data_IF_137011189773
#
_entry.id   IF_137011189773
#
_cell.length_a   1.000
_cell.length_b   1.000
_cell.length_c   1.000
_cell.angle_alpha   90.00
_cell.angle_beta   90.00
_cell.angle_gamma   90.00
#
_symmetry.space_group_name_H-M   'P 1'
#
loop_
_entity.id
_entity.type
_entity.pdbx_description
1 polymer ?
#
# COMPACT_ATOMS: atom_id res chain seq x y z
N UNK A 1 -23.93 0.95 16.88
CA UNK A 1 -23.32 -0.46 16.23
C UNK A 1 -22.76 0.02 14.75
N UNK A 2 -21.18 0.62 14.62
CA UNK A 2 -20.96 0.61 12.90
C UNK A 2 -20.60 -0.29 13.04
N UNK A 3 -21.74 -1.70 11.96
CA UNK A 3 -21.51 -3.06 11.98
C UNK A 3 -21.09 -2.93 10.62
N UNK A 4 -20.17 -3.30 9.79
CA UNK A 4 -19.77 -3.38 8.64
C UNK A 4 -20.19 -2.01 7.87
N UNK A 5 -18.98 -1.05 7.80
CA UNK A 5 -19.06 -0.33 6.57
C UNK A 5 -19.44 -1.36 5.62
N UNK A 6 -19.97 -1.57 4.52
CA UNK A 6 -20.14 -2.72 3.53
C UNK A 6 -19.15 -2.93 2.35
N UNK A 7 -18.28 -4.03 2.96
CA UNK A 7 -17.17 -4.17 2.02
C UNK A 7 -17.05 -4.47 0.56
N UNK A 8 -18.01 -4.07 0.17
CA UNK A 8 -18.34 -3.99 -1.50
C UNK A 8 -18.40 -2.39 -1.40
N UNK A 9 -19.00 -1.35 -0.73
CA UNK A 9 -18.41 0.13 -0.99
C UNK A 9 -16.93 0.54 -0.49
N UNK A 10 -15.97 -0.21 0.43
CA UNK A 10 -14.63 -0.20 0.70
C UNK A 10 -13.88 -0.53 -0.78
N UNK A 11 -14.55 -1.84 -0.91
CA UNK A 11 -13.80 -2.25 -2.20
C UNK A 11 -13.96 -1.47 -3.73
N UNK A 12 -14.97 -0.98 -3.83
CA UNK A 12 -15.58 -0.27 -4.80
C UNK A 12 -14.69 1.44 -4.69
N UNK A 13 -14.64 1.73 -3.69
CA UNK A 13 -14.30 3.11 -3.06
C UNK A 13 -12.68 3.12 -3.28
N UNK A 14 -12.13 1.77 -3.07
CA UNK A 14 -10.87 1.83 -3.27
C UNK A 14 -10.52 1.24 -5.08
N UNK A 15 -11.64 0.76 -5.92
CA UNK A 15 -11.15 0.39 -7.29
C UNK A 15 -11.05 1.56 -7.84
N UNK A 16 -12.15 2.88 -7.54
CA UNK A 16 -12.06 4.47 -7.89
C UNK A 16 -10.91 4.90 -7.20
N UNK A 17 -10.15 5.02 -6.03
CA UNK A 17 -8.81 5.17 -6.03
C UNK A 17 -7.71 4.88 -6.75
N UNK A 18 -7.93 3.92 -7.20
CA UNK A 18 -7.00 2.71 -7.85
C UNK A 18 -6.95 3.57 -9.51
N UNK A 19 -7.87 4.20 -9.88
CA UNK A 19 -7.63 4.33 -11.41
C UNK A 19 -6.89 5.91 -11.57
N UNK A 20 -6.72 6.51 -9.77
CA UNK A 20 -5.66 7.72 -9.75
C UNK A 20 -4.26 7.03 -10.15
N UNK A 21 -3.98 6.27 -9.60
CA UNK A 21 -2.77 6.08 -9.90
C UNK A 21 -2.44 4.73 -11.01
N UNK A 22 -3.09 4.76 -11.83
CA UNK A 22 -2.77 3.80 -12.99
C UNK A 22 -2.09 4.28 -13.95
N UNK A 23 -1.10 3.82 -14.70
CA UNK A 23 -0.28 4.01 -15.97
C UNK A 23 0.14 5.36 -15.46
N UNK A 24 0.10 6.17 -16.73
CA UNK A 24 0.80 7.82 -16.84
C UNK A 24 0.40 8.51 -15.43
N UNK A 25 -0.90 8.08 -15.14
CA UNK A 25 -1.08 9.17 -13.76
C UNK A 25 -0.38 8.73 -12.68
N UNK A 26 0.48 7.31 -12.18
CA UNK A 26 1.21 6.81 -10.75
C UNK A 26 1.76 8.72 -10.11
N UNK A 27 2.27 9.45 -10.80
CA UNK A 27 3.21 10.45 -9.96
C UNK A 27 1.98 11.37 -9.36
N UNK A 28 1.17 12.23 -10.36
CA UNK A 28 0.18 12.84 -9.94
C UNK A 28 -1.08 12.37 -9.44
N UNK A 29 -2.03 11.36 -9.47
CA UNK A 29 -2.37 10.44 -8.68
C UNK A 29 -2.16 10.41 -7.23
N UNK A 30 -0.61 9.63 -6.87
CA UNK A 30 0.06 9.76 -5.65
C UNK A 30 -0.09 10.54 -4.99
N UNK A 31 0.11 11.82 -5.87
CA UNK A 31 0.21 13.31 -5.02
C UNK A 31 -1.31 13.57 -4.70
N UNK A 32 -2.18 13.47 -5.33
CA UNK A 32 -3.47 13.55 -5.11
C UNK A 32 -3.97 12.59 -3.69
N UNK A 33 -3.38 11.58 -3.81
CA UNK A 33 -3.95 10.86 -2.64
C UNK A 33 -3.43 11.01 -1.44
N UNK A 34 -1.91 11.64 -1.77
CA UNK A 34 -1.06 11.51 -0.34
C UNK A 34 -1.61 13.27 0.17
N UNK A 35 -2.50 14.36 -0.26
CA UNK A 35 -3.50 15.51 -0.08
C UNK A 35 -4.32 15.34 0.30
N UNK A 36 -4.98 14.12 0.05
CA UNK A 36 -6.36 13.65 0.39
C UNK A 36 -5.90 12.98 2.08
N UNK A 37 -4.59 12.61 2.24
CA UNK A 37 -4.41 11.72 3.32
C UNK A 37 -4.87 9.96 3.25
N UNK A 38 -5.18 9.92 1.68
CA UNK A 38 -5.89 8.70 1.30
C UNK A 38 -4.69 7.37 1.48
N UNK A 39 -3.46 7.68 1.47
CA UNK A 39 -2.58 6.74 1.21
C UNK A 39 -2.58 5.97 2.64
N UNK A 40 -2.85 6.92 3.82
CA UNK A 40 -2.88 6.43 5.44
C UNK A 40 -4.48 5.37 5.11
N UNK A 41 -4.97 5.92 4.35
CA UNK A 41 -6.53 4.92 4.86
C UNK A 41 -5.89 3.60 3.91
N UNK A 42 -5.55 3.80 2.41
CA UNK A 42 -5.41 2.56 2.04
C UNK A 42 -3.99 1.59 2.46
N UNK A 43 -3.27 2.41 3.48
CA UNK A 43 -2.04 1.57 4.02
C UNK A 43 -3.08 0.53 5.35
N UNK A 44 -4.24 0.91 5.93
CA UNK A 44 -4.71 0.56 7.01
C UNK A 44 -5.61 -0.67 6.12
N UNK A 45 -5.73 -0.66 4.68
CA UNK A 45 -6.71 -1.73 3.90
C UNK A 45 -5.81 -3.12 4.30
N UNK A 46 -4.82 -3.13 4.28
CA UNK A 46 -3.76 -4.51 5.03
C UNK A 46 -4.41 -4.79 5.66
N UNK A 47 -4.74 -4.31 6.68
CA UNK A 47 -5.40 -5.11 8.20
C UNK A 47 -6.78 -5.67 7.55
N UNK A 48 -7.27 -5.47 5.88
CA UNK A 48 -8.90 -5.63 5.58
C UNK A 48 -9.21 -7.25 6.31
N UNK A 49 -10.20 -7.65 7.30
CA UNK A 49 -10.76 -8.84 6.92
C UNK A 49 -10.87 -9.80 5.26
N UNK A 50 -10.88 -8.54 4.27
CA UNK A 50 -10.98 -9.25 3.14
C UNK A 50 -9.56 -9.61 2.28
N UNK A 51 -9.60 -10.32 2.04
CA UNK A 51 -8.34 -10.59 0.54
C UNK A 51 -8.31 -10.09 -0.31
N UNK A 52 -9.61 -9.98 -0.96
CA UNK A 52 -9.73 -9.19 -2.21
C UNK A 52 -9.03 -7.65 -1.82
N UNK A 53 -9.63 -7.34 -0.80
CA UNK A 53 -9.16 -6.00 -0.40
C UNK A 53 -7.39 -5.76 0.36
N UNK A 54 -6.95 -6.45 0.57
CA UNK A 54 -5.34 -6.95 0.91
C UNK A 54 -4.86 -7.28 -0.64
N UNK A 55 -5.14 -8.03 -1.17
CA UNK A 55 -4.84 -7.52 -2.57
C UNK A 55 -4.24 -6.96 -3.45
N UNK A 56 -5.56 -6.18 -3.51
CA UNK A 56 -5.40 -4.53 -4.12
C UNK A 56 -4.76 -3.64 -3.60
N UNK A 57 -4.95 -3.93 -2.57
CA UNK A 57 -4.05 -2.62 -1.43
C UNK A 57 -2.61 -2.93 -1.52
N UNK A 58 -2.23 -4.10 -1.55
CA UNK A 58 -0.57 -4.46 -2.14
C UNK A 58 -0.32 -3.70 -3.25
N UNK A 59 -1.44 -4.49 -4.28
CA UNK A 59 -0.76 -3.83 -5.49
C UNK A 59 -0.84 -2.29 -5.57
N UNK A 60 -1.32 -1.98 -4.86
CA UNK A 60 -1.21 -0.45 -5.15
C UNK A 60 -0.26 0.50 -4.06
N UNK A 61 0.48 -0.27 -3.33
CA UNK A 61 1.35 0.11 -2.44
C UNK A 61 2.64 -0.24 -3.11
N UNK A 62 2.49 -1.31 -3.67
CA UNK A 62 4.11 -1.45 -4.59
C UNK A 62 3.96 -0.46 -5.64
N UNK A 63 3.21 0.39 -6.61
CA UNK A 63 3.41 1.07 -7.47
C UNK A 63 3.55 2.61 -7.00
N UNK A 64 2.99 2.93 -5.31
CA UNK A 64 3.14 4.25 -4.73
C UNK A 64 4.80 3.99 -4.68
N UNK A 65 4.93 3.18 -3.67
CA UNK A 65 6.37 3.22 -3.63
C UNK A 65 7.44 2.94 -4.46
N UNK A 66 7.14 2.67 -6.00
CA UNK A 66 8.25 3.15 -7.01
C UNK A 66 8.76 4.57 -6.85
N UNK A 67 7.97 5.41 -6.04
CA UNK A 67 8.00 6.85 -6.11
C UNK A 67 8.76 6.77 -4.47
N UNK A 68 10.34 7.52 -4.67
CA UNK A 68 10.69 7.50 -3.47
C UNK A 68 10.40 8.61 -2.31
N UNK A 69 10.00 9.40 -3.13
CA UNK A 69 8.95 10.50 -1.55
C UNK A 69 8.15 9.39 -1.02
N UNK A 70 7.36 8.73 -1.65
CA UNK A 70 5.92 8.44 -1.09
C UNK A 70 6.58 6.52 -0.35
N UNK A 71 7.65 6.83 -0.99
CA UNK A 71 8.20 5.34 0.52
C UNK A 71 8.73 5.97 1.32
N UNK A 72 9.57 6.85 1.49
CA UNK A 72 10.14 7.73 2.18
C UNK A 72 8.67 8.27 3.24
N UNK A 73 7.84 8.54 2.48
CA UNK A 73 7.02 9.49 3.78
C UNK A 73 6.19 7.99 4.69
N UNK A 74 5.57 7.37 3.73
CA UNK A 74 4.57 6.55 4.07
C UNK A 74 5.36 5.01 4.28
N UNK A 75 6.13 4.54 4.07
CA UNK A 75 6.76 3.29 3.85
C UNK A 75 6.81 2.64 5.46
N UNK A 76 7.23 3.41 6.46
CA UNK A 76 7.53 3.04 7.99
C UNK A 76 5.82 2.73 8.25
N UNK A 77 5.06 3.52 7.75
CA UNK A 77 3.56 2.81 8.61
C UNK A 77 2.81 1.77 8.12
N UNK A 78 3.48 1.40 6.55
CA UNK A 78 3.24 0.28 5.95
C UNK A 78 3.86 -1.47 6.95
N UNK A 79 5.31 -1.26 7.08
CA UNK A 79 6.16 -2.30 7.90
C UNK A 79 5.36 -3.21 8.66
N UNK A 80 4.80 -3.28 9.44
CA UNK A 80 4.14 -3.94 10.82
C UNK A 80 3.02 -4.58 9.86
N UNK A 81 2.11 -4.17 8.81
CA UNK A 81 0.80 -4.67 8.46
C UNK A 81 1.66 -5.54 7.00
N UNK A 82 2.40 -4.83 6.65
CA UNK A 82 3.32 -6.14 5.59
C UNK A 82 3.90 -7.40 6.32
N UNK A 83 5.16 -7.30 7.60
CA UNK A 83 5.03 -8.59 8.14
C UNK A 83 4.38 -9.01 8.50
N UNK A 84 3.06 -8.90 9.14
CA UNK A 84 1.80 -9.30 9.61
C UNK A 84 1.68 -10.63 8.74
N UNK A 85 1.50 -9.85 7.27
CA UNK A 85 0.92 -10.84 5.89
C UNK A 85 1.82 -11.64 5.42
N UNK A 86 3.44 -11.17 5.76
CA UNK A 86 4.16 -12.21 5.47
C UNK A 86 4.35 -13.65 6.16
N UNK A 87 3.43 -13.72 7.24
CA UNK A 87 3.25 -14.52 7.95
C UNK A 87 1.92 -15.66 8.12
N UNK A 88 1.31 -14.33 7.87
CA UNK A 88 -0.52 -15.06 7.90
C UNK A 88 -0.89 -15.01 6.27
N UNK A 89 -0.65 -14.69 5.48
CA UNK A 89 -1.20 -13.90 3.86
C UNK A 89 -1.17 -16.02 3.18
N UNK A 90 -1.69 -15.68 1.80
CA UNK A 90 -1.46 -16.40 1.16
C UNK A 90 -0.51 -16.72 0.51
N UNK A 91 -0.25 -17.49 -0.63
CA UNK A 91 1.36 -17.48 -0.85
C UNK A 91 1.46 -16.73 -1.99
N UNK A 92 0.95 -15.99 -2.48
CA UNK A 92 0.70 -14.83 -3.55
C UNK A 92 1.10 -13.56 -2.41
N UNK A 93 -0.15 -13.15 -1.60
CA UNK A 93 0.31 -11.79 -0.98
C UNK A 93 1.71 -12.25 0.21
N UNK A 94 2.16 -13.32 0.41
CA UNK A 94 3.14 -13.47 1.37
C UNK A 94 4.23 -12.96 0.23
N UNK A 95 4.80 -13.19 -0.79
CA UNK A 95 5.58 -13.13 -1.78
C UNK A 95 5.48 -11.58 -1.91
N UNK A 96 4.24 -10.84 -2.94
CA UNK A 96 4.08 -9.79 -2.70
C UNK A 96 4.34 -8.42 -1.52
N UNK A 97 3.94 -9.04 -0.40
CA UNK A 97 4.43 -8.29 0.87
C UNK A 97 6.42 -8.29 1.04
N UNK A 98 6.52 -9.27 1.13
CA UNK A 98 8.19 -9.67 1.02
C UNK A 98 8.68 -8.92 0.13
N UNK A 99 8.58 -8.47 -1.08
CA UNK A 99 9.02 -7.92 -2.25
C UNK A 99 8.77 -6.57 -1.92
N UNK A 100 7.81 -5.99 -1.48
CA UNK A 100 7.33 -4.79 -0.79
C UNK A 100 8.62 -4.51 0.20
N UNK A 101 8.19 -4.96 0.92
CA UNK A 101 9.25 -5.02 2.53
C UNK A 101 11.02 -4.67 2.28
N UNK A 102 11.11 -5.54 0.88
CA UNK A 102 12.56 -5.29 0.31
C UNK A 102 13.06 -3.99 -0.19
N UNK A 103 11.71 -3.50 -1.06
CA UNK A 103 11.83 -2.49 -1.55
C UNK A 103 11.96 -1.53 -0.38
N UNK A 104 11.43 -1.44 0.76
CA UNK A 104 11.28 -0.63 1.69
C UNK A 104 12.66 -0.54 2.27
N UNK A 105 13.53 -1.51 2.60
CA UNK A 105 14.85 -1.76 2.93
C UNK A 105 15.99 -1.30 2.12
N UNK A 106 15.78 -1.38 0.87
CA UNK A 106 16.78 -1.21 -0.34
C UNK A 106 17.40 0.40 -0.26
N UNK A 107 16.62 1.39 0.86
CA UNK A 107 16.50 3.00 0.93
C UNK A 107 17.81 3.01 2.21
N UNK A 108 17.71 1.74 2.89
CA UNK A 108 18.41 1.63 4.07
C UNK A 108 20.80 1.48 3.79
N UNK A 109 20.82 1.49 2.24
CA UNK A 109 22.02 0.94 2.20
C UNK A 109 22.20 1.94 1.14
N UNK A 110 22.63 3.01 1.18
CA UNK A 110 22.82 4.43 0.43
C UNK A 110 23.47 5.92 1.43
N UNK A 111 23.27 5.30 2.45
CA UNK A 111 24.29 6.43 3.59
C UNK A 111 25.09 6.44 4.49
N UNK A 112 26.01 6.15 3.92
CA UNK A 112 27.69 6.02 3.61
C UNK A 112 28.64 6.26 3.21
N UNK A 113 29.72 6.90 2.95
CA UNK A 113 30.70 7.17 1.35
C UNK A 113 30.18 8.07 0.99
N UNK A 114 30.22 9.32 1.15
CA UNK A 114 31.16 10.60 0.85
C UNK A 114 31.15 11.36 2.30
#
# INVERSE_FOLDING_TARGET
MLGEADLGVCEASLDALLTLIDGQKLQSGSKVLAEANAIVQIIKLLSSPSARVQEKTLGALERIFRLIEFKHKYGNSAKMSLVDITQRGSSSMKSQAAKLLAQLNVLNEQSSYF
#
